data_IF_423835237963
#
_entry.id   IF_423835237963
#
_cell.length_a   1.000
_cell.length_b   1.000
_cell.length_c   1.000
_cell.angle_alpha   90.00
_cell.angle_beta   90.00
_cell.angle_gamma   90.00
#
_symmetry.space_group_name_H-M   'P 1'
#
loop_
_entity.id
_entity.type
_entity.pdbx_description
1 polymer ?
#
# COMPACT_ATOMS: atom_id res chain seq x y z
N UNK A 1 -5.00 -24.26 3.14
CA UNK A 1 -5.47 -23.77 3.99
C UNK A 1 -4.49 -22.28 4.51
N UNK A 2 -3.61 -22.51 4.85
CA UNK A 2 -2.43 -21.23 5.14
C UNK A 2 -2.40 -20.06 3.84
N UNK A 3 -2.29 -20.51 2.52
CA UNK A 3 -2.58 -19.33 1.53
C UNK A 3 -3.40 -18.87 1.62
N UNK A 4 -4.90 -19.46 2.02
CA UNK A 4 -6.27 -18.44 2.02
C UNK A 4 -6.03 -17.90 2.95
N UNK A 5 -5.31 -18.10 4.27
CA UNK A 5 -5.48 -17.45 5.48
C UNK A 5 -4.86 -15.95 4.81
N UNK A 6 -3.41 -16.16 4.04
CA UNK A 6 -2.55 -15.04 4.18
C UNK A 6 -3.16 -14.43 3.18
N UNK A 7 -3.64 -14.89 2.11
CA UNK A 7 -4.29 -13.94 1.16
C UNK A 7 -5.57 -13.19 1.44
N UNK A 8 -5.93 -13.02 2.79
CA UNK A 8 -7.32 -12.60 3.09
C UNK A 8 -6.68 -11.59 4.31
N UNK A 9 -5.47 -11.92 4.38
CA UNK A 9 -4.64 -11.10 5.67
C UNK A 9 -4.42 -9.98 5.40
N UNK A 10 -3.77 -9.79 3.47
CA UNK A 10 -3.19 -9.12 2.74
C UNK A 10 -4.00 -8.43 1.94
N UNK A 11 -5.32 -8.98 1.88
CA UNK A 11 -6.49 -8.39 1.12
C UNK A 11 -7.14 -7.50 2.20
N UNK A 12 -7.35 -7.57 3.89
CA UNK A 12 -7.82 -7.19 4.71
C UNK A 12 -6.99 -5.68 4.89
N UNK A 13 -5.41 -6.32 5.24
CA UNK A 13 -5.36 -5.35 5.41
C UNK A 13 -4.52 -3.84 4.70
N UNK A 14 -4.56 -4.55 3.51
CA UNK A 14 -4.24 -3.45 1.83
C UNK A 14 -5.18 -2.22 2.15
N UNK A 15 -6.65 -2.94 2.26
CA UNK A 15 -7.61 -1.53 2.14
C UNK A 15 -7.71 -0.70 3.49
N UNK A 16 -7.65 -1.78 4.63
CA UNK A 16 -7.54 -1.13 5.70
C UNK A 16 -6.67 0.65 6.02
N UNK A 17 -5.22 -0.19 5.63
CA UNK A 17 -4.25 1.17 5.31
C UNK A 17 -4.45 2.09 4.63
N UNK A 18 -4.75 1.48 3.41
CA UNK A 18 -4.87 2.31 2.35
C UNK A 18 -5.93 3.42 3.34
N UNK A 19 -7.16 2.72 3.57
CA UNK A 19 -8.61 4.09 4.17
C UNK A 19 -7.39 4.88 5.30
N UNK A 20 -7.03 3.87 6.00
CA UNK A 20 -5.90 4.60 7.10
C UNK A 20 -5.19 6.50 6.50
N UNK A 21 -4.81 5.57 5.47
CA UNK A 21 -3.49 6.53 4.86
C UNK A 21 -4.60 7.94 4.24
N UNK A 22 -5.92 7.47 3.46
CA UNK A 22 -6.97 8.06 3.18
C UNK A 22 -7.27 9.59 3.77
N UNK A 23 -7.55 8.96 5.12
CA UNK A 23 -8.22 9.45 5.68
C UNK A 23 -7.43 10.71 6.59
N UNK A 24 -5.95 10.08 7.10
CA UNK A 24 -5.34 10.86 8.13
C UNK A 24 -4.23 11.27 7.09
N UNK A 25 -3.38 10.71 6.11
CA UNK A 25 -2.07 10.69 5.44
C UNK A 25 -0.97 10.99 5.97
N UNK A 26 -0.77 9.88 7.41
CA UNK A 26 0.09 9.46 8.62
C UNK A 26 0.66 9.04 7.85
N UNK A 27 0.71 8.18 7.44
CA UNK A 27 1.30 6.99 6.80
C UNK A 27 2.45 7.30 5.71
N UNK A 28 1.94 7.65 4.89
CA UNK A 28 2.39 8.21 3.55
C UNK A 28 3.12 9.85 3.84
N UNK A 29 2.75 10.35 5.15
CA UNK A 29 3.25 11.31 5.84
C UNK A 29 4.72 10.78 6.51
N UNK A 30 4.26 10.23 7.22
CA UNK A 30 5.58 9.47 8.06
C UNK A 30 7.10 8.59 6.95
N UNK A 31 6.41 8.26 5.96
CA UNK A 31 7.37 7.14 4.95
C UNK A 31 7.98 8.36 4.25
N UNK A 32 7.32 9.32 4.31
CA UNK A 32 8.18 10.65 3.30
C UNK A 32 8.92 11.13 3.99
N UNK A 33 8.84 11.11 5.46
CA UNK A 33 9.86 11.65 6.50
C UNK A 33 11.02 10.84 6.70
N UNK A 34 10.31 9.52 6.62
CA UNK A 34 11.89 8.12 6.72
C UNK A 34 12.50 8.44 5.67
N UNK A 35 12.07 8.33 4.22
CA UNK A 35 12.60 8.19 3.12
C UNK A 35 14.14 9.65 3.34
N UNK A 36 13.23 10.69 3.31
CA UNK A 36 13.70 12.15 2.65
C UNK A 36 14.21 13.04 4.36
N UNK A 37 14.10 12.52 5.11
CA UNK A 37 14.43 13.43 6.30
C UNK A 37 13.35 14.52 6.68
N UNK A 38 13.65 16.00 6.52
CA UNK A 38 12.85 17.02 6.25
C UNK A 38 12.91 17.47 5.18
N UNK A 39 13.29 16.89 4.25
CA UNK A 39 12.94 17.25 3.27
C UNK A 39 11.31 16.76 2.08
N UNK A 40 10.69 16.63 3.36
CA UNK A 40 9.41 15.62 3.18
C UNK A 40 8.05 16.29 2.66
N UNK A 41 8.36 17.93 2.82
CA UNK A 41 7.78 19.08 2.72
C UNK A 41 8.50 19.57 1.18
N UNK A 42 9.39 19.28 0.67
CA UNK A 42 9.85 19.63 -0.36
C UNK A 42 8.51 19.76 -1.62
N UNK A 43 8.63 20.50 -2.42
CA UNK A 43 7.68 20.71 -3.73
C UNK A 43 7.83 19.92 -4.94
N UNK A 44 7.04 19.23 -5.35
CA UNK A 44 7.36 18.20 -6.57
C UNK A 44 7.15 18.78 -8.07
N UNK A 45 8.20 19.13 -8.94
CA UNK A 45 7.39 20.05 -9.82
C UNK A 45 6.90 21.96 -9.85
N UNK A 46 7.34 22.47 -8.48
CA UNK A 46 6.76 23.52 -8.19
C UNK A 46 5.71 24.02 -7.91
N UNK A 47 4.88 22.86 -7.43
CA UNK A 47 3.55 22.59 -6.83
C UNK A 47 3.98 21.95 -5.63
N UNK A 48 3.30 22.67 -4.52
CA UNK A 48 3.08 21.84 -2.89
C UNK A 48 2.40 21.05 -3.07
N UNK A 49 2.88 19.53 -3.43
CA UNK A 49 2.27 18.58 -3.78
C UNK A 49 2.24 18.16 -1.99
N UNK A 50 0.93 17.77 -1.45
CA UNK A 50 0.39 16.82 0.08
C UNK A 50 1.87 15.88 0.13
N UNK A 51 3.06 16.19 1.04
CA UNK A 51 3.59 15.27 1.76
C UNK A 51 4.80 14.84 0.35
N UNK A 52 5.36 15.89 -0.03
CA UNK A 52 6.19 15.56 -1.30
C UNK A 52 8.27 15.82 -1.12
N UNK A 53 8.75 14.77 -1.63
CA UNK A 53 9.95 14.59 -2.00
C UNK A 53 11.29 14.17 -2.86
N UNK A 54 10.41 15.24 -4.10
CA UNK A 54 11.03 14.58 -5.53
C UNK A 54 10.03 13.49 -5.90
N UNK A 55 8.95 12.78 -5.40
CA UNK A 55 8.11 12.05 -5.55
C UNK A 55 6.94 12.01 -4.82
N UNK A 56 5.83 11.66 -5.25
CA UNK A 56 4.83 11.79 -4.50
C UNK A 56 4.21 10.50 -3.61
N UNK A 57 4.57 10.33 -2.41
CA UNK A 57 4.10 9.60 -1.15
C UNK A 57 2.63 8.92 -1.20
N UNK A 58 1.71 9.68 -1.09
CA UNK A 58 0.44 8.86 -1.04
C UNK A 58 0.20 8.56 -2.65
N UNK A 59 0.63 8.67 -3.78
CA UNK A 59 0.37 8.39 -5.22
C UNK A 59 1.40 6.70 -5.02
N UNK A 60 2.51 6.72 -4.23
CA UNK A 60 3.67 5.04 -4.42
C UNK A 60 2.34 4.68 -3.50
N UNK A 61 2.66 4.93 -2.01
CA UNK A 61 1.55 3.98 -1.00
C UNK A 61 0.36 3.73 -2.14
N UNK A 62 -0.38 4.00 -2.34
CA UNK A 62 -1.71 4.00 -2.82
C UNK A 62 -1.52 3.19 -4.13
N UNK A 63 -0.32 3.00 -4.84
CA UNK A 63 0.43 2.26 -5.49
C UNK A 63 0.60 0.84 -5.02
N UNK A 64 1.51 0.81 -4.04
CA UNK A 64 1.66 -0.69 -3.29
C UNK A 64 0.37 -1.23 -2.53
N UNK A 65 -0.38 -0.49 -1.96
CA UNK A 65 -1.64 -1.37 -1.15
C UNK A 65 -2.63 -1.77 -2.64
N UNK A 66 -2.42 -1.53 -4.04
CA UNK A 66 -2.86 -1.97 -4.79
C UNK A 66 -2.42 -3.18 -5.20
N UNK A 67 -1.07 -3.62 -5.26
CA UNK A 67 -0.26 -4.41 -5.73
C UNK A 67 -0.32 -5.39 -4.55
N UNK A 68 -0.09 -5.36 -3.04
CA UNK A 68 -0.81 -6.10 -1.94
C UNK A 68 -2.28 -6.73 -1.99
N UNK A 69 -3.33 -6.08 -2.30
CA UNK A 69 -4.47 -6.23 -2.95
C UNK A 69 -4.64 -7.41 -3.66
N UNK A 70 -3.88 -7.50 -5.14
CA UNK A 70 -4.08 -8.09 -6.28
C UNK A 70 -3.55 -8.71 -5.76
N UNK A 71 -2.46 -9.17 -5.28
CA UNK A 71 -1.93 -10.38 -4.17
C UNK A 71 -1.95 -11.08 -3.48
N UNK A 72 -3.00 -10.87 -2.89
CA UNK A 72 -4.39 -11.32 -1.50
C UNK A 72 -4.97 -11.83 -2.31
N UNK A 73 -5.88 -11.05 -3.41
CA UNK A 73 -7.13 -12.19 -4.45
C UNK A 73 -6.35 -13.03 -5.05
N UNK A 74 -5.24 -13.12 -5.40
CA UNK A 74 -4.59 -14.05 -6.28
C UNK A 74 -4.16 -15.11 -5.37
N UNK A 75 -4.18 -14.84 -4.19
CA UNK A 75 -3.81 -15.90 -2.98
C UNK A 75 -5.52 -16.56 -3.08
N UNK A 76 -5.83 -16.16 -2.76
CA UNK A 76 -7.23 -16.70 -2.17
C UNK A 76 -8.01 -17.38 -3.35
N UNK A 77 -7.71 -17.19 -4.51
CA UNK A 77 -8.43 -17.81 -5.55
C UNK A 77 -7.24 -18.87 -6.21
N UNK A 78 -6.48 -19.18 -6.21
CA UNK A 78 -5.29 -20.14 -6.26
C UNK A 78 -5.25 -21.17 -5.34
N UNK A 79 -5.58 -20.45 -4.35
CA UNK A 79 -5.70 -21.91 -2.84
C UNK A 79 -6.77 -23.02 -2.83
N UNK A 80 -7.90 -22.67 -3.44
CA UNK A 80 -8.83 -24.03 -3.86
C UNK A 80 -8.22 -24.73 -5.27
N UNK A 81 -7.40 -24.09 -6.15
CA UNK A 81 -7.34 -24.68 -7.47
C UNK A 81 -5.67 -25.79 -6.81
N UNK A 82 -5.25 -25.87 -5.89
CA UNK A 82 -3.92 -26.38 -5.53
C UNK A 82 -4.65 -27.23 -4.53
N UNK A 83 -5.81 -27.28 -4.36
CA UNK A 83 -6.47 -28.56 -3.46
C UNK A 83 -7.16 -29.57 -4.11
N UNK A 84 -7.21 -29.46 -5.90
CA UNK A 84 -7.89 -30.12 -6.15
C UNK A 84 -6.54 -31.26 -7.42
N UNK A 85 -5.66 -30.68 -7.43
CA UNK A 85 -4.71 -31.50 -8.07
C UNK A 85 -3.57 -32.14 -7.71
N UNK A 86 -4.58 -32.47 -6.10
CA UNK A 86 -3.74 -33.06 -5.15
C UNK A 86 -4.67 -34.44 -4.67
#
# INVERSE_FOLDING_TARGET
MIKRKLGRILTVSSIMLWFIDRFSSIISANFSRILCGDLYLQPVNGLLGDYSCGFNADMHFTALMFLILITGIVLIIISPVQNEVH
#
